data_IF_905854584929
#
_entry.id   IF_905854584929
#
_cell.length_a   1.000
_cell.length_b   1.000
_cell.length_c   1.000
_cell.angle_alpha   90.00
_cell.angle_beta   90.00
_cell.angle_gamma   90.00
#
_symmetry.space_group_name_H-M   'P 1'
#
loop_
_entity.id
_entity.type
_entity.pdbx_description
1 polymer ?
#
# COMPACT_ATOMS: atom_id res chain seq x y z
N UNK A 1 15.18 -4.66 -8.55
CA UNK A 1 15.14 -3.99 -7.60
C UNK A 1 13.83 -2.64 -8.32
N UNK A 2 12.95 -2.29 -7.42
CA UNK A 2 12.27 -1.07 -8.12
C UNK A 2 11.84 -0.23 -7.09
N UNK A 3 12.28 1.20 -7.27
CA UNK A 3 12.07 2.48 -6.13
C UNK A 3 10.94 3.22 -7.07
N UNK A 4 9.79 3.74 -6.36
CA UNK A 4 9.33 4.34 -6.94
C UNK A 4 8.21 5.55 -5.92
N UNK A 5 7.86 6.79 -6.49
CA UNK A 5 7.36 8.00 -5.55
C UNK A 5 8.05 8.03 -4.07
N UNK A 6 7.24 8.85 -3.79
CA UNK A 6 7.89 9.15 -2.03
C UNK A 6 8.09 10.42 -1.79
N UNK A 7 9.19 10.98 -1.63
CA UNK A 7 9.08 12.15 -1.18
C UNK A 7 10.81 12.61 -0.75
N UNK A 8 11.20 13.68 -1.06
CA UNK A 8 12.73 14.13 -1.04
C UNK A 8 13.14 14.93 0.02
N UNK A 9 12.13 15.53 0.83
CA UNK A 9 11.56 15.91 1.61
C UNK A 9 10.46 15.56 2.80
N UNK A 10 10.69 14.72 4.01
CA UNK A 10 9.68 14.66 4.61
C UNK A 10 8.92 15.72 5.51
N UNK A 11 9.67 16.97 5.86
CA UNK A 11 9.09 17.82 6.79
C UNK A 11 8.47 18.56 5.67
N UNK A 12 8.36 18.82 4.75
CA UNK A 12 7.97 19.66 2.97
C UNK A 12 7.42 19.13 2.57
N UNK A 13 6.58 18.07 2.64
CA UNK A 13 5.70 16.99 1.68
C UNK A 13 4.72 17.78 0.77
N UNK A 14 4.97 18.13 -0.51
CA UNK A 14 4.35 19.24 -1.54
C UNK A 14 4.61 19.38 -2.68
N UNK A 15 4.40 19.67 -3.71
CA UNK A 15 4.16 19.41 -4.87
C UNK A 15 5.39 19.38 -5.81
N UNK A 16 6.69 19.75 -4.88
CA UNK A 16 7.96 20.36 -5.16
C UNK A 16 9.03 19.00 -4.75
N UNK A 17 8.55 18.29 -3.63
CA UNK A 17 8.73 17.53 -3.22
C UNK A 17 8.95 16.29 -3.25
N UNK A 18 7.33 15.86 -3.60
CA UNK A 18 6.73 14.50 -3.90
C UNK A 18 7.30 14.04 -5.42
N UNK A 19 7.46 12.78 -5.35
CA UNK A 19 7.71 12.35 -6.32
C UNK A 19 6.72 11.02 -7.13
N UNK A 20 6.63 11.04 -8.34
CA UNK A 20 6.04 9.88 -9.51
C UNK A 20 7.20 9.59 -10.21
N UNK A 21 8.35 9.56 -9.68
CA UNK A 21 9.23 8.38 -10.64
C UNK A 21 9.30 7.45 -10.47
N UNK A 22 10.06 6.55 -11.20
CA UNK A 22 10.10 5.17 -11.54
C UNK A 22 11.71 4.72 -11.50
N UNK A 23 12.29 4.02 -10.51
CA UNK A 23 13.58 3.63 -11.24
C UNK A 23 14.09 2.28 -10.62
N UNK A 24 14.63 1.43 -11.58
CA UNK A 24 15.04 -0.02 -11.60
C UNK A 24 16.45 -0.05 -11.37
N UNK A 25 17.21 -1.16 -10.92
CA UNK A 25 18.34 -1.53 -10.75
C UNK A 25 18.77 -3.27 -10.52
N UNK A 26 19.41 -4.16 -11.43
CA UNK A 26 19.75 -5.24 -11.51
C UNK A 26 20.32 -5.43 -10.45
N UNK A 27 21.03 -4.58 -9.64
CA UNK A 27 22.56 -5.26 -9.12
C UNK A 27 22.98 -4.11 -7.13
N UNK A 28 21.47 -3.16 -7.17
CA UNK A 28 21.47 -3.06 -6.29
C UNK A 28 22.45 -1.30 -6.08
N UNK A 29 23.14 -1.36 -7.16
CA UNK A 29 24.31 0.09 -7.47
C UNK A 29 24.21 0.69 -7.98
N UNK A 30 24.36 0.13 -9.78
CA UNK A 30 23.94 1.20 -11.00
C UNK A 30 22.37 0.98 -10.98
N UNK A 31 21.78 2.19 -11.29
CA UNK A 31 20.44 3.02 -10.75
C UNK A 31 20.02 3.60 -12.43
N UNK A 32 18.77 2.85 -12.74
CA UNK A 32 18.10 4.07 -14.27
C UNK A 32 16.92 4.26 -13.59
N UNK A 33 16.56 5.50 -13.95
CA UNK A 33 15.76 6.17 -14.28
C UNK A 33 14.50 6.12 -15.57
N UNK A 34 13.33 5.25 -15.06
CA UNK A 34 13.07 4.54 -16.25
C UNK A 34 11.79 5.56 -17.02
N UNK A 35 11.16 6.31 -15.54
CA UNK A 35 10.50 7.32 -15.72
C UNK A 35 10.84 8.47 -15.10
N UNK A 36 10.69 9.33 -15.49
CA UNK A 36 10.75 10.83 -14.33
C UNK A 36 9.51 11.34 -13.95
N UNK A 37 8.53 11.35 -14.72
CA UNK A 37 7.23 11.12 -14.26
C UNK A 37 5.90 10.29 -15.09
N UNK A 38 5.46 9.56 -14.07
CA UNK A 38 4.52 8.86 -14.24
C UNK A 38 3.04 9.01 -14.28
N UNK A 39 2.32 7.94 -15.08
CA UNK A 39 0.76 8.30 -15.21
C UNK A 39 0.14 8.84 -13.67
N UNK A 40 0.52 8.16 -12.67
CA UNK A 40 -0.20 8.50 -11.71
C UNK A 40 0.55 9.41 -10.91
N UNK A 41 -0.37 10.10 -9.78
CA UNK A 41 -0.01 11.65 -9.17
C UNK A 41 1.06 11.22 -7.75
N UNK A 42 1.85 12.19 -8.02
CA UNK A 42 2.72 11.98 -7.02
C UNK A 42 2.13 11.77 -5.89
N UNK A 43 3.57 10.98 -4.89
CA UNK A 43 2.93 10.31 -3.75
C UNK A 43 3.77 10.17 -2.68
N UNK A 44 3.82 10.42 -1.67
CA UNK A 44 4.30 9.80 -0.36
C UNK A 44 3.81 8.61 0.26
N UNK A 45 4.11 7.73 0.96
CA UNK A 45 3.21 6.72 1.81
C UNK A 45 2.35 5.69 1.12
N UNK A 46 2.63 5.69 -0.04
CA UNK A 46 2.10 4.47 -1.14
C UNK A 46 3.01 2.93 -0.94
N UNK A 47 1.73 2.46 -0.97
CA UNK A 47 2.65 0.77 -1.17
C UNK A 47 2.66 0.71 -2.38
N UNK A 48 3.87 -0.54 -2.74
CA UNK A 48 4.20 -0.99 -3.97
C UNK A 48 4.23 -2.30 -3.85
N UNK A 49 4.02 -3.49 -4.71
CA UNK A 49 4.46 -4.71 -4.33
C UNK A 49 4.21 -5.61 -5.87
N UNK A 50 4.66 -6.33 -5.99
CA UNK A 50 4.88 -7.31 -7.11
C UNK A 50 3.66 -8.74 -7.00
N UNK A 51 2.98 -8.65 -7.75
CA UNK A 51 1.96 -9.79 -7.82
C UNK A 51 1.18 -9.99 -9.53
N UNK A 52 0.79 -11.42 -9.77
CA UNK A 52 0.56 -11.31 -11.12
C UNK A 52 1.80 -11.16 -12.34
N UNK A 53 2.78 -10.63 -11.83
CA UNK A 53 4.18 -10.32 -12.73
C UNK A 53 4.30 -9.19 -13.05
N UNK A 54 3.19 -8.58 -12.27
CA UNK A 54 3.28 -6.76 -12.64
C UNK A 54 3.84 -6.08 -11.29
N UNK A 55 4.10 -5.05 -11.34
CA UNK A 55 4.38 -3.75 -10.50
C UNK A 55 2.69 -3.47 -10.32
N UNK A 56 2.37 -3.23 -9.04
CA UNK A 56 1.50 -2.31 -8.27
C UNK A 56 1.59 -1.54 -7.19
N UNK A 57 1.28 -0.13 -7.38
CA UNK A 57 0.61 0.80 -6.81
C UNK A 57 -0.69 1.32 -6.44
N UNK A 58 -0.59 1.53 -5.21
CA UNK A 58 -1.96 1.98 -4.60
C UNK A 58 -2.09 3.01 -3.30
N UNK A 59 -3.04 3.94 -3.00
CA UNK A 59 -2.91 4.69 -1.89
C UNK A 59 -1.85 5.74 -1.89
N UNK A 60 -1.39 5.70 -0.89
CA UNK A 60 -0.65 6.98 -0.09
C UNK A 60 -1.28 8.41 -0.43
N UNK A 61 -0.62 9.44 -0.80
CA UNK A 61 -0.91 10.88 -1.18
C UNK A 61 0.15 11.77 -0.95
N UNK A 62 -0.41 13.26 -0.50
CA UNK A 62 0.21 14.31 -0.20
C UNK A 62 -0.20 14.62 1.36
N UNK A 63 0.69 15.04 2.41
CA UNK A 63 0.71 15.51 3.38
C UNK A 63 0.09 17.04 3.62
N UNK A 64 1.19 18.26 2.85
CA UNK A 64 0.84 19.18 2.65
C UNK A 64 0.76 20.05 1.51
N UNK A 65 0.51 21.06 1.07
CA UNK A 65 -0.84 22.31 2.02
C UNK A 65 -1.87 21.23 2.99
N UNK A 66 -2.69 20.34 1.92
CA UNK A 66 -3.69 19.80 2.57
C UNK A 66 -3.21 18.38 2.10
N UNK A 67 -4.20 17.53 3.31
CA UNK A 67 -4.14 15.91 3.00
C UNK A 67 -4.81 15.27 1.92
N UNK A 68 -4.00 15.16 1.15
CA UNK A 68 -4.86 14.40 -0.29
C UNK A 68 -4.41 12.90 -0.08
N UNK A 69 -5.59 11.84 0.60
CA UNK A 69 -5.48 10.30 0.84
C UNK A 69 -5.51 10.23 -0.48
N UNK A 70 -5.20 8.51 -0.71
CA UNK A 70 -5.68 8.06 -2.49
C UNK A 70 -6.12 6.83 -2.23
N UNK A 71 -6.76 6.40 -2.92
CA UNK A 71 -7.75 4.65 -3.12
C UNK A 71 -7.54 4.07 -4.90
N UNK A 72 -6.57 5.22 -5.20
CA UNK A 72 -6.46 4.62 -6.92
C UNK A 72 -5.72 3.36 -6.93
N UNK A 73 -5.66 2.59 -7.85
CA UNK A 73 -4.86 1.20 -8.02
C UNK A 73 -4.02 1.00 -9.46
N UNK A 74 -2.86 1.01 -9.60
CA UNK A 74 -2.48 0.93 -11.10
C UNK A 74 -1.39 -0.37 -10.53
N UNK A 75 -1.40 -0.43 -11.98
CA UNK A 75 -0.27 -2.04 -12.31
C UNK A 75 0.70 -1.50 -14.04
N UNK A 76 1.72 -2.11 -13.70
CA UNK A 76 2.54 -2.07 -14.92
C UNK A 76 3.42 -3.29 -15.02
N UNK A 77 3.72 -3.63 -16.06
CA UNK A 77 4.06 -5.15 -16.42
C UNK A 77 5.50 -4.26 -16.81
N UNK A 78 6.08 -3.74 -17.04
CA UNK A 78 7.55 -3.21 -17.45
C UNK A 78 8.25 -2.10 -16.66
N UNK A 79 7.19 -1.52 -15.70
CA UNK A 79 8.01 -0.65 -14.84
C UNK A 79 7.53 0.96 -15.32
N UNK A 80 7.45 0.92 -16.72
CA UNK A 80 7.66 1.97 -17.51
C UNK A 80 5.92 2.52 -17.99
N UNK A 81 5.20 1.22 -18.86
CA UNK A 81 3.72 2.29 -18.78
C UNK A 81 2.83 1.55 -17.68
N UNK A 82 2.20 2.15 -17.42
CA UNK A 82 1.11 2.51 -16.34
C UNK A 82 -0.37 2.24 -16.45
N UNK A 83 -1.23 1.13 -15.91
CA UNK A 83 -2.70 1.04 -16.35
C UNK A 83 -3.01 1.46 -15.00
N UNK A 84 -4.10 2.52 -14.77
CA UNK A 84 -5.24 2.47 -13.84
C UNK A 84 -6.07 1.54 -13.79
N UNK A 85 -6.04 0.42 -13.24
CA UNK A 85 -6.84 -0.50 -12.67
C UNK A 85 -7.98 -0.43 -11.86
N UNK A 86 -8.13 0.36 -11.00
CA UNK A 86 -9.10 1.15 -10.27
C UNK A 86 -8.86 2.73 -9.92
N UNK A 87 -10.03 3.52 -10.54
CA UNK A 87 -10.09 5.07 -9.81
C UNK A 87 -10.26 5.03 -8.92
N UNK A 88 -10.74 4.65 -8.20
CA UNK A 88 -11.28 4.88 -6.57
C UNK A 88 -11.74 3.30 -6.13
N UNK A 89 -11.00 2.29 -5.13
CA UNK A 89 -11.31 1.75 -4.87
C UNK A 89 -12.37 1.61 -3.03
N UNK A 90 -13.01 0.34 -3.12
CA UNK A 90 -13.73 0.94 -1.98
C UNK A 90 -14.01 0.84 -0.58
N UNK A 91 -12.16 0.76 -0.66
CA UNK A 91 -11.30 0.73 0.94
C UNK A 91 -11.28 2.38 0.85
N UNK A 92 -11.38 3.17 1.96
CA UNK A 92 -11.63 4.46 2.20
C UNK A 92 -9.58 5.11 1.64
N UNK A 93 -9.86 6.30 1.11
CA UNK A 93 -8.60 6.67 0.92
C UNK A 93 -7.56 6.65 1.99
N UNK A 94 -6.12 5.69 2.04
CA UNK A 94 -5.58 6.43 2.99
C UNK A 94 -3.85 6.37 2.76
N UNK A 95 -3.04 6.80 4.08
CA UNK A 95 -1.75 6.57 3.96
C UNK A 95 -1.27 5.61 5.03
N UNK A 96 -0.36 5.16 5.04
CA UNK A 96 0.80 4.14 5.49
C UNK A 96 0.01 3.21 6.42
N UNK A 97 -0.66 2.30 5.63
CA UNK A 97 -1.25 1.22 5.38
C UNK A 97 -0.29 -0.19 5.12
N UNK A 98 -0.38 -0.82 4.91
CA UNK A 98 0.93 -2.37 4.89
C UNK A 98 -0.36 -2.97 3.71
N UNK A 99 0.58 -3.17 2.10
CA UNK A 99 0.17 -4.28 1.35
C UNK A 99 0.71 -5.62 1.18
N UNK A 100 0.23 -6.58 1.49
CA UNK A 100 0.91 -8.18 1.04
C UNK A 100 0.30 -8.54 0.05
N UNK A 101 0.99 -9.78 -0.01
CA UNK A 101 0.38 -10.30 -1.55
C UNK A 101 0.56 -12.18 -0.80
N UNK A 102 -0.52 -12.35 -0.60
CA UNK A 102 -0.98 -13.79 -0.01
C UNK A 102 -2.36 -14.50 -0.37
N UNK A 103 -1.66 -15.75 -1.00
CA UNK A 103 -2.35 -16.94 -1.93
C UNK A 103 -3.38 -16.17 -3.05
N UNK A 104 -2.59 -15.96 -3.57
CA UNK A 104 -2.83 -14.98 -5.26
C UNK A 104 -3.77 -14.04 -5.12
N UNK A 105 -4.00 -13.19 -3.87
CA UNK A 105 -4.86 -11.86 -3.77
C UNK A 105 -3.78 -10.95 -3.01
N UNK A 106 -3.61 -9.65 -3.74
CA UNK A 106 -3.48 -8.42 -2.49
C UNK A 106 -4.63 -8.63 -1.54
N UNK A 107 -3.76 -7.66 -0.41
CA UNK A 107 -4.15 -7.36 0.47
C UNK A 107 -3.64 -6.13 1.10
N UNK A 108 -4.61 -5.17 1.82
CA UNK A 108 -4.50 -3.88 2.70
C UNK A 108 -4.96 -4.14 3.61
N UNK A 109 -4.16 -3.56 4.44
CA UNK A 109 -4.05 -3.39 5.66
C UNK A 109 -3.78 -2.30 6.81
N UNK A 110 -5.08 -2.31 7.46
CA UNK A 110 -4.97 -0.86 8.59
C UNK A 110 -4.50 0.48 7.45
N UNK A 111 -3.78 1.51 8.33
CA UNK A 111 -3.29 2.59 7.98
C UNK A 111 -3.95 3.63 8.54
N UNK A 112 -3.71 4.78 7.60
CA UNK A 112 -4.61 6.52 8.16
C UNK A 112 -4.97 7.47 7.18
N UNK A 113 -5.97 8.03 7.64
CA UNK A 113 -6.33 9.39 7.22
C UNK A 113 -6.81 10.11 8.40
N UNK A 114 -6.58 11.82 7.73
CA UNK A 114 -7.03 12.78 8.76
C UNK A 114 -8.70 12.91 9.03
N UNK A 115 -9.64 12.37 8.06
CA UNK A 115 -10.80 12.64 8.70
C UNK A 115 -11.66 11.43 9.75
N UNK A 116 -10.98 9.82 9.29
CA UNK A 116 -11.47 9.20 10.15
C UNK A 116 -10.43 8.70 11.12
N UNK A 117 -9.18 9.09 10.83
CA UNK A 117 -7.63 8.11 11.34
C UNK A 117 -7.71 7.35 11.47
N UNK A 118 -7.06 6.39 12.48
CA UNK A 118 -6.84 4.95 12.04
C UNK A 118 -7.43 4.01 11.70
N UNK A 119 -7.08 3.16 10.45
CA UNK A 119 -8.34 2.12 10.01
C UNK A 119 -7.47 0.63 10.54
N UNK A 120 -8.52 0.04 10.56
CA UNK A 120 -8.18 -1.70 11.58
C UNK A 120 -8.88 -2.65 10.13
N UNK A 121 -9.52 -1.91 9.51
CA UNK A 121 -9.99 -3.19 8.35
C UNK A 121 -9.10 -3.63 7.60
N UNK A 122 -9.30 -5.22 7.15
CA UNK A 122 -8.49 -5.76 6.14
C UNK A 122 -9.62 -5.73 4.88
N UNK A 123 -8.82 -5.39 3.39
CA UNK A 123 -9.19 -5.65 2.17
C UNK A 123 -8.45 -6.95 1.27
N UNK A 124 -9.15 -7.76 0.48
CA UNK A 124 -8.62 -8.44 -0.66
C UNK A 124 -8.55 -8.15 -2.15
N UNK A 125 -7.98 -8.55 -2.97
CA UNK A 125 -8.29 -8.18 -4.18
C UNK A 125 -7.67 -9.32 -4.80
N UNK A 126 -7.85 -10.40 -5.61
CA UNK A 126 -7.36 -11.30 -6.61
C UNK A 126 -6.62 -10.52 -8.38
N UNK A 127 -7.66 -9.15 -8.46
CA UNK A 127 -6.92 -8.62 -9.69
C UNK A 127 -6.92 -6.92 -9.71
N UNK A 128 -7.11 -6.38 -8.43
CA UNK A 128 -7.14 -5.54 -8.11
C UNK A 128 -8.13 -3.96 -8.00
N UNK A 129 -9.05 -4.90 -9.04
CA UNK A 129 -10.60 -3.84 -9.40
C UNK A 129 -11.77 -4.32 -8.16
N UNK A 130 -11.82 -5.79 -8.31
CA UNK A 130 -12.84 -6.34 -7.47
C UNK A 130 -12.25 -6.31 -5.85
N UNK A 131 -12.85 -5.53 -5.58
CA UNK A 131 -12.12 -5.69 -3.75
C UNK A 131 -13.51 -6.16 -2.55
N UNK A 132 -12.94 -6.91 -1.69
CA UNK A 132 -13.73 -7.75 -0.64
C UNK A 132 -13.42 -7.14 0.98
N UNK A 133 -14.16 -6.70 1.41
CA UNK A 133 -13.44 -6.18 2.90
C UNK A 133 -13.58 -7.92 3.94
N UNK A 134 -12.72 -7.92 4.35
CA UNK A 134 -12.33 -9.41 5.13
C UNK A 134 -12.91 -8.84 6.76
N UNK A 135 -14.00 -9.78 6.98
CA UNK A 135 -14.92 -9.26 8.77
C UNK A 135 -14.04 -10.50 9.49
N UNK A 136 -14.10 -10.26 10.87
CA UNK A 136 -13.74 -10.82 11.47
C UNK A 136 -14.04 -11.06 13.06
N UNK A 137 -14.74 -11.45 13.64
CA UNK A 137 -14.93 -11.10 14.70
C UNK A 137 -14.09 -10.84 15.96
N UNK A 138 -12.66 -10.83 15.89
CA UNK A 138 -11.56 -10.73 16.37
C UNK A 138 -10.79 -9.85 15.65
N UNK A 139 -10.27 -8.57 15.73
CA UNK A 139 -9.60 -7.62 14.35
C UNK A 139 -8.79 -6.63 16.05
N UNK A 140 -7.47 -6.41 15.19
CA UNK A 140 -6.49 -5.73 15.87
C UNK A 140 -6.80 -4.61 15.89
N UNK A 141 -6.67 -4.27 17.16
CA UNK A 141 -6.68 -2.36 17.43
C UNK A 141 -6.25 -1.53 16.09
N UNK A 142 -6.64 -1.14 15.39
CA UNK A 142 -6.75 0.49 14.62
C UNK A 142 -5.31 1.03 14.56
N UNK A 143 -4.78 0.87 13.26
CA UNK A 143 -3.33 1.11 13.12
C UNK A 143 -2.75 1.55 11.58
N UNK A 144 -1.90 2.60 12.02
CA UNK A 144 -0.99 2.46 10.88
C UNK A 144 0.51 2.46 10.76
N UNK A 145 1.26 3.18 10.08
CA UNK A 145 2.34 2.62 10.23
C UNK A 145 3.34 1.30 11.06
N UNK A 146 2.57 0.63 11.27
CA UNK A 146 2.74 -1.27 10.96
C UNK A 146 3.90 -2.16 9.86
N UNK A 147 4.16 -3.03 10.18
CA UNK A 147 4.92 -4.01 9.30
C UNK A 147 3.54 -4.97 8.92
N UNK A 148 3.78 -5.30 8.03
CA UNK A 148 2.97 -6.78 7.28
C UNK A 148 3.94 -7.70 6.54
N UNK A 149 3.95 -8.88 7.10
CA UNK A 149 5.10 -10.20 6.35
C UNK A 149 3.68 -11.21 6.24
N UNK A 150 4.04 -11.77 5.05
CA UNK A 150 3.66 -13.09 5.05
C UNK A 150 4.39 -14.48 5.08
N UNK A 151 4.08 -15.01 6.26
CA UNK A 151 5.02 -16.06 7.28
C UNK A 151 4.03 -17.13 7.72
N UNK A 152 4.87 -18.95 7.67
CA UNK A 152 4.18 -20.15 7.66
C UNK A 152 2.75 -19.82 7.52
N UNK A 153 2.33 -19.72 6.19
CA UNK A 153 0.62 -19.36 5.70
C UNK A 153 -0.15 -18.85 6.38
N UNK A 154 0.33 -17.76 6.62
CA UNK A 154 -0.38 -16.39 7.34
C UNK A 154 0.25 -14.99 7.11
N UNK A 155 -0.90 -13.84 6.88
CA UNK A 155 -0.29 -12.57 6.96
C UNK A 155 0.15 -12.15 8.56
N UNK A 156 0.88 -11.53 9.06
CA UNK A 156 1.20 -11.28 10.35
C UNK A 156 1.43 -9.78 9.98
N UNK A 157 1.10 -9.34 10.98
CA UNK A 157 0.92 -7.61 10.96
C UNK A 157 1.59 -7.80 12.73
N UNK A 158 2.56 -6.64 12.45
CA UNK A 158 3.51 -5.71 13.85
C UNK A 158 4.03 -5.00 14.18
N UNK A 159 3.48 -4.54 15.27
CA UNK A 159 3.65 -2.85 15.77
C UNK A 159 2.92 -1.89 15.34
N UNK A 160 3.02 -0.75 14.78
CA UNK A 160 2.47 0.51 14.31
C UNK A 160 2.16 0.99 15.70
N UNK A 161 1.70 2.17 15.05
CA UNK A 161 0.99 3.42 15.45
C UNK A 161 -0.63 3.00 16.21
N UNK A 162 -1.15 2.31 17.36
CA UNK A 162 -2.21 2.16 17.57
C UNK A 162 -2.47 3.65 18.94
N UNK A 163 -3.89 3.44 19.31
CA UNK A 163 -3.83 4.40 20.64
C UNK A 163 -4.68 3.77 21.86
N UNK A 164 -3.87 3.37 22.49
CA UNK A 164 -2.46 3.85 22.96
C UNK A 164 -1.61 3.11 22.24
N UNK A 165 -0.68 3.64 22.08
CA UNK A 165 0.78 2.87 21.26
C UNK A 165 1.28 1.32 21.97
N UNK A 166 0.89 0.24 21.00
CA UNK A 166 1.74 -0.82 21.39
C UNK A 166 2.41 -1.65 20.62
N UNK A 167 2.90 -2.77 21.07
CA UNK A 167 4.37 -3.46 19.95
C UNK A 167 3.45 -5.24 20.37
N UNK A 168 2.09 -4.99 19.39
CA UNK A 168 1.16 -6.33 19.42
C UNK A 168 1.61 -7.10 18.19
N UNK A 169 1.26 -8.39 18.09
CA UNK A 169 1.97 -8.94 17.07
C UNK A 169 0.72 -9.61 16.62
N UNK A 170 0.01 -9.54 15.12
CA UNK A 170 -1.28 -10.83 15.34
C UNK A 170 -0.78 -11.40 13.57
N UNK A 171 -1.48 -12.55 13.50
CA UNK A 171 -1.94 -13.06 12.51
C UNK A 171 -2.60 -13.15 11.78
N UNK A 172 -3.84 -13.22 10.43
CA UNK A 172 -4.95 -13.72 10.11
C UNK A 172 -4.83 -15.00 9.79
N UNK A 173 -5.72 -15.74 10.31
CA UNK A 173 -6.20 -16.75 9.84
C UNK A 173 -7.10 -17.34 9.21
N UNK A 174 -6.62 -17.52 8.03
CA UNK A 174 -8.46 -18.06 6.93
C UNK A 174 -9.24 -19.37 7.05
N UNK A 175 -10.41 -19.60 6.55
CA UNK A 175 -10.71 -20.97 6.94
C UNK A 175 -10.13 -21.86 6.02
N UNK A 176 -10.16 -23.24 6.17
CA UNK A 176 -9.77 -24.36 5.19
C UNK A 176 -10.54 -24.02 4.57
N UNK A 177 -9.58 -24.10 2.91
CA UNK A 177 -9.98 -24.13 1.55
C UNK A 177 -10.48 -22.72 1.11
N UNK A 178 -10.07 -21.44 2.13
CA UNK A 178 -10.13 -20.25 1.31
C UNK A 178 -9.55 -20.25 0.03
N UNK A 179 -10.26 -19.31 -1.27
CA UNK A 179 -10.11 -18.98 -2.37
C UNK A 179 -9.75 -18.21 -2.93
N UNK A 180 -10.50 -16.89 -1.71
CA UNK A 180 -11.04 -15.89 -2.37
C UNK A 180 -12.44 -15.63 -2.46
#
# INVERSE_FOLDING_TARGET
>A
MWIMGGTENFYEDNDTTLKNDVWSTADGRNWTCEVEHAAWDKRTHAQVTVFDNKLWIMGGGAWQPETIPRNDVWCSADGVTWEQVTHAAPWTARMWFSLVVYRDHLWVLGGWNREDGNFGDVWYSSNGADWTQMTADVIWTKRHEHSAYVFDDKIWVAGGHAEPLNSEVWSLHLPAGWSG
#
